data_IF_400379884428
#
_entry.id   IF_400379884428
#
_cell.length_a   1.000
_cell.length_b   1.000
_cell.length_c   1.000
_cell.angle_alpha   90.00
_cell.angle_beta   90.00
_cell.angle_gamma   90.00
#
_symmetry.space_group_name_H-M   'P 1'
#
loop_
_entity.id
_entity.type
_entity.pdbx_description
1 polymer ?
#
# COMPACT_ATOMS: atom_id res chain seq x y z
N UNK A 1 -9.65 15.05 1.54
CA UNK A 1 -10.27 14.61 0.26
C UNK A 1 -10.46 15.88 -0.32
N UNK A 2 -10.30 15.73 -1.70
CA UNK A 2 -10.21 16.38 -2.95
C UNK A 2 -11.79 16.51 -4.18
N UNK A 3 -11.94 17.25 -5.26
CA UNK A 3 -13.49 17.12 -5.69
C UNK A 3 -12.64 17.03 -6.88
N UNK A 4 -11.56 16.15 -7.36
CA UNK A 4 -11.55 16.75 -8.48
C UNK A 4 -11.22 14.94 -8.89
N UNK A 5 -11.47 14.01 -8.50
CA UNK A 5 -12.28 12.62 -8.96
C UNK A 5 -13.60 13.09 -9.37
N UNK A 6 -14.32 13.79 -8.79
CA UNK A 6 -16.16 14.12 -8.79
C UNK A 6 -16.05 14.95 -10.39
N UNK A 7 -15.10 16.45 -9.96
CA UNK A 7 -15.09 16.69 -11.07
C UNK A 7 -14.96 15.91 -13.00
N UNK A 8 -13.55 15.38 -12.65
CA UNK A 8 -13.21 14.53 -13.66
C UNK A 8 -14.19 13.36 -14.52
N UNK A 9 -15.03 12.80 -13.60
CA UNK A 9 -16.48 12.20 -13.46
C UNK A 9 -17.70 12.91 -14.29
N UNK A 10 -17.76 13.96 -14.12
CA UNK A 10 -18.57 15.10 -14.79
C UNK A 10 -18.25 15.04 -16.27
N UNK A 11 -17.16 15.96 -16.17
CA UNK A 11 -16.33 16.05 -17.38
C UNK A 11 -16.28 15.16 -18.34
N UNK A 12 -15.99 13.68 -18.07
CA UNK A 12 -16.34 12.57 -18.94
C UNK A 12 -17.78 12.40 -18.93
N UNK A 13 -18.54 12.52 -18.47
CA UNK A 13 -20.39 12.08 -18.66
C UNK A 13 -20.83 12.90 -19.95
N UNK A 14 -21.25 11.85 -20.53
CA UNK A 14 -21.58 11.89 -22.52
C UNK A 14 -22.71 12.88 -22.40
N UNK A 15 -23.50 13.56 -21.50
CA UNK A 15 -24.40 14.64 -21.47
C UNK A 15 -23.33 15.99 -21.06
N UNK A 16 -22.73 15.72 -20.46
CA UNK A 16 -21.79 16.75 -20.36
C UNK A 16 -20.94 17.28 -21.75
N UNK A 17 -20.46 16.13 -22.12
CA UNK A 17 -19.11 16.47 -23.49
C UNK A 17 -20.37 16.83 -25.03
N UNK A 18 -21.97 16.55 -24.34
CA UNK A 18 -22.39 17.33 -25.69
C UNK A 18 -23.28 18.21 -25.62
N UNK A 19 -22.41 18.96 -24.24
CA UNK A 19 -22.79 20.42 -23.74
C UNK A 19 -24.53 20.47 -23.37
N UNK A 20 -24.85 19.09 -22.51
CA UNK A 20 -26.31 19.66 -22.02
C UNK A 20 -26.56 19.40 -20.37
N UNK A 21 -25.89 20.54 -20.12
CA UNK A 21 -25.73 20.85 -18.84
C UNK A 21 -26.82 21.92 -18.57
N UNK A 22 -27.42 21.23 -17.33
CA UNK A 22 -28.35 22.16 -16.73
C UNK A 22 -28.10 22.56 -15.03
N UNK A 23 -29.55 23.31 -14.59
CA UNK A 23 -29.29 23.33 -13.19
C UNK A 23 -29.83 22.02 -12.34
N UNK A 24 -29.78 21.24 -13.13
CA UNK A 24 -30.65 19.95 -12.22
C UNK A 24 -29.57 18.60 -12.90
N UNK A 25 -28.93 18.69 -13.42
CA UNK A 25 -27.83 17.98 -14.23
C UNK A 25 -27.08 16.80 -12.94
N UNK A 26 -26.92 17.44 -11.71
CA UNK A 26 -25.72 16.41 -10.88
C UNK A 26 -27.48 16.03 -10.03
N UNK A 27 -28.49 16.29 -9.78
CA UNK A 27 -29.40 15.64 -9.12
C UNK A 27 -30.20 14.27 -10.26
N UNK A 28 -30.26 14.97 -11.63
CA UNK A 28 -30.63 13.73 -12.61
C UNK A 28 -29.50 12.96 -12.83
N UNK A 29 -28.40 13.51 -13.17
CA UNK A 29 -27.21 11.84 -12.69
C UNK A 29 -26.52 11.47 -11.61
N UNK A 30 -26.86 11.57 -10.66
CA UNK A 30 -26.61 11.38 -9.41
C UNK A 30 -25.84 10.17 -9.40
N UNK A 31 -26.91 9.20 -9.49
CA UNK A 31 -26.65 7.50 -9.50
C UNK A 31 -25.28 7.17 -10.61
N UNK A 32 -25.33 7.67 -11.69
CA UNK A 32 -24.00 7.80 -12.74
C UNK A 32 -22.78 8.50 -12.41
N UNK A 33 -22.97 9.63 -11.67
CA UNK A 33 -21.57 10.66 -11.20
C UNK A 33 -21.45 9.81 -10.32
N UNK A 34 -21.93 8.78 -8.90
CA UNK A 34 -21.72 8.50 -8.03
C UNK A 34 -21.48 6.77 -7.78
N UNK A 35 -21.37 6.84 -8.91
CA UNK A 35 -21.69 4.80 -8.65
C UNK A 35 -20.22 4.84 -8.72
N UNK A 36 -20.04 3.85 -7.70
CA UNK A 36 -18.52 3.23 -7.75
C UNK A 36 -17.74 2.60 -9.01
N UNK A 37 -16.70 3.39 -9.23
CA UNK A 37 -15.68 2.79 -10.34
C UNK A 37 -15.05 2.27 -9.87
N UNK A 38 -15.27 0.72 -10.59
CA UNK A 38 -14.40 -0.42 -11.41
C UNK A 38 -13.13 0.31 -10.87
N UNK A 39 -12.15 -0.18 -10.22
CA UNK A 39 -10.70 0.15 -10.94
C UNK A 39 -10.47 -1.35 -11.70
N UNK A 40 -9.64 -1.37 -12.83
CA UNK A 40 -9.44 -1.84 -13.85
C UNK A 40 -7.92 -2.73 -13.27
N UNK A 41 -7.98 -3.83 -13.70
CA UNK A 41 -6.41 -4.22 -13.21
C UNK A 41 -5.28 -3.20 -13.60
N UNK A 42 -5.21 -2.64 -14.84
CA UNK A 42 -4.22 -1.58 -14.88
C UNK A 42 -4.06 -0.79 -13.38
N UNK A 43 -5.30 -0.11 -13.11
CA UNK A 43 -5.36 0.98 -12.17
C UNK A 43 -4.74 0.22 -10.90
N UNK A 44 -5.12 -1.52 -10.54
CA UNK A 44 -4.73 -1.87 -9.30
C UNK A 44 -3.15 -2.36 -9.68
N UNK A 45 -3.02 -3.05 -10.22
CA UNK A 45 -1.16 -2.64 -10.61
C UNK A 45 -0.43 -1.87 -10.40
N UNK A 46 -0.81 -0.33 -11.07
CA UNK A 46 -0.11 0.76 -10.88
C UNK A 46 -0.41 1.45 -9.92
N UNK A 47 -1.33 0.73 -8.74
CA UNK A 47 -1.70 1.57 -7.73
C UNK A 47 -0.73 0.67 -6.60
N UNK A 48 -0.81 -0.46 -6.67
CA UNK A 48 0.44 -1.69 -5.77
C UNK A 48 2.25 -0.98 -6.24
N UNK A 49 2.56 -1.10 -7.41
CA UNK A 49 3.56 -0.59 -7.62
C UNK A 49 3.93 0.52 -7.33
N UNK A 50 3.21 1.46 -7.01
CA UNK A 50 3.23 3.14 -6.69
C UNK A 50 3.39 3.20 -4.90
N UNK A 51 2.69 2.23 -4.58
CA UNK A 51 2.35 2.30 -2.90
C UNK A 51 4.35 1.51 -2.66
N UNK A 52 4.46 0.74 -3.68
CA UNK A 52 5.54 -0.56 -2.91
C UNK A 52 6.73 0.51 -3.44
N UNK A 53 7.31 1.33 -4.61
CA UNK A 53 7.96 2.33 -4.67
C UNK A 53 7.81 3.46 -3.79
N UNK A 54 6.91 3.98 -3.10
CA UNK A 54 6.74 5.08 -2.24
C UNK A 54 7.39 4.61 -1.01
N UNK A 55 7.46 3.59 -0.60
CA UNK A 55 7.78 2.56 0.52
C UNK A 55 9.14 2.37 0.60
N UNK A 56 9.76 2.27 -0.79
CA UNK A 56 11.64 2.32 -0.56
C UNK A 56 11.94 3.37 0.93
N UNK A 57 13.20 2.91 1.08
CA UNK A 57 13.64 3.50 1.67
C UNK A 57 14.87 4.96 1.05
N UNK A 58 14.46 5.91 1.16
CA UNK A 58 15.14 7.00 0.08
C UNK A 58 16.84 7.20 0.59
N UNK A 59 17.15 6.90 1.40
CA UNK A 59 18.38 7.45 2.46
C UNK A 59 18.97 5.98 2.37
N UNK A 60 19.93 5.50 1.78
CA UNK A 60 20.68 4.49 2.35
C UNK A 60 21.70 4.35 3.11
N UNK A 61 21.82 4.66 4.29
CA UNK A 61 22.31 4.68 5.28
C UNK A 61 23.22 3.52 6.07
N UNK A 62 23.01 2.21 5.69
CA UNK A 62 23.13 0.91 6.13
C UNK A 62 23.53 -0.02 4.87
N UNK A 63 24.49 -0.63 5.50
CA UNK A 63 24.50 -2.06 4.63
C UNK A 63 24.35 -3.07 4.09
N UNK A 64 22.84 -3.23 4.60
CA UNK A 64 21.94 -3.99 4.43
C UNK A 64 20.55 -2.95 3.74
N UNK A 65 20.91 -1.58 3.68
CA UNK A 65 19.89 -1.18 2.78
C UNK A 65 20.10 -1.12 1.35
N UNK A 66 21.33 -1.07 1.06
CA UNK A 66 22.04 -1.12 -0.35
C UNK A 66 20.96 -2.41 -1.22
N UNK A 67 20.51 -3.72 -1.11
CA UNK A 67 19.94 -4.80 -1.37
C UNK A 67 18.58 -4.59 -0.98
N UNK A 68 17.25 -3.93 -1.87
CA UNK A 68 16.33 -3.85 -1.26
C UNK A 68 15.48 -5.27 -1.19
N UNK A 69 15.78 -5.81 -2.04
CA UNK A 69 14.99 -7.32 -2.58
C UNK A 69 15.96 -8.13 -2.14
N UNK A 70 17.47 -8.32 -1.71
CA UNK A 70 18.28 -9.57 -1.16
C UNK A 70 17.73 -10.28 0.18
N UNK A 71 16.90 -11.53 -0.31
CA UNK A 71 16.86 -12.07 1.03
C UNK A 71 17.72 -13.47 0.30
N UNK A 72 18.71 -14.01 1.24
CA UNK A 72 19.04 -15.60 0.72
C UNK A 72 18.20 -16.21 0.63
N UNK A 73 17.93 -16.63 -0.12
CA UNK A 73 16.42 -18.02 -0.57
C UNK A 73 14.93 -17.51 -0.82
N UNK A 74 14.64 -16.19 -1.14
CA UNK A 74 13.01 -16.29 -1.35
C UNK A 74 13.24 -14.55 -1.93
N UNK A 75 12.21 -14.56 -3.05
CA UNK A 75 11.56 -13.18 -3.70
C UNK A 75 10.90 -12.56 -2.72
N UNK A 76 10.95 -11.14 -2.56
CA UNK A 76 10.14 -10.48 -1.56
C UNK A 76 8.77 -10.15 -2.43
N UNK A 77 7.53 -10.72 -1.19
CA UNK A 77 5.96 -10.73 -1.41
C UNK A 77 5.38 -9.26 -0.98
N UNK A 78 4.81 -8.71 -1.31
CA UNK A 78 4.07 -7.85 -0.81
C UNK A 78 2.90 -7.82 -1.70
N UNK A 79 2.08 -7.55 -0.18
CA UNK A 79 0.29 -7.64 -0.38
C UNK A 79 -0.50 -6.20 0.16
N UNK A 80 -1.31 -6.01 -0.88
CA UNK A 80 -1.75 -4.55 -0.89
C UNK A 80 -3.41 -4.83 -1.11
N UNK A 81 -4.35 -4.08 0.12
CA UNK A 81 -5.53 -4.22 0.04
C UNK A 81 -6.25 -2.65 -0.67
N UNK A 82 -6.35 -3.09 -1.90
CA UNK A 82 -7.00 -1.68 -2.84
C UNK A 82 -8.07 -1.80 -3.16
N UNK A 83 -8.90 -0.84 -2.53
CA UNK A 83 -10.23 -1.36 -2.02
C UNK A 83 -10.69 -2.54 -1.39
N UNK A 84 -12.00 -3.38 -1.79
CA UNK A 84 -12.02 -4.71 -2.22
C UNK A 84 -11.26 -5.60 -2.53
N UNK A 85 -10.10 -5.14 -3.15
CA UNK A 85 -9.21 -6.11 -3.98
C UNK A 85 -7.78 -6.36 -3.13
N UNK A 86 -6.84 -7.90 -3.15
CA UNK A 86 -6.00 -7.96 -2.98
C UNK A 86 -4.94 -7.93 -4.17
N UNK A 87 -3.83 -7.51 -3.81
CA UNK A 87 -3.14 -7.29 -4.88
C UNK A 87 -1.16 -8.01 -4.21
N UNK A 88 -0.88 -8.86 -4.67
CA UNK A 88 0.24 -9.24 -4.38
C UNK A 88 1.02 -9.19 -5.62
N UNK A 89 2.17 -8.32 -4.86
CA UNK A 89 3.47 -7.98 -5.71
C UNK A 89 4.54 -9.01 -5.59
N UNK A 90 5.39 -10.04 -6.25
CA UNK A 90 6.13 -10.79 -5.86
C UNK A 90 7.69 -10.36 -6.69
N UNK A 91 8.71 -9.94 -6.24
CA UNK A 91 9.58 -8.94 -6.95
C UNK A 91 10.78 -10.01 -7.03
N UNK A 92 10.49 -10.48 -8.68
CA UNK A 92 11.90 -11.28 -9.47
C UNK A 92 12.81 -10.42 -9.32
N UNK A 93 13.12 -9.04 -9.86
CA UNK A 93 14.14 -8.03 -9.40
C UNK A 93 13.85 -6.66 -9.24
N UNK A 94 14.47 -5.64 -9.12
CA UNK A 94 14.15 -4.72 -9.32
C UNK A 94 13.16 -4.11 -10.64
N UNK A 95 13.73 -4.12 -11.26
CA UNK A 95 12.42 -4.16 -12.62
C UNK A 95 11.48 -5.33 -13.02
N UNK A 96 11.66 -5.99 -12.67
CA UNK A 96 10.73 -7.35 -12.58
C UNK A 96 10.23 -7.99 -11.91
N UNK A 97 9.02 -7.92 -12.36
CA UNK A 97 7.60 -8.27 -10.92
C UNK A 97 6.63 -9.46 -11.30
N UNK A 98 6.31 -10.21 -10.51
CA UNK A 98 4.56 -10.77 -11.00
C UNK A 98 3.85 -10.56 -9.86
N UNK A 99 2.52 -10.12 -10.49
CA UNK A 99 1.70 -9.58 -9.73
C UNK A 99 0.52 -10.54 -9.80
N UNK A 100 0.01 -11.05 -8.39
CA UNK A 100 -1.48 -11.61 -8.49
C UNK A 100 -2.33 -10.85 -8.00
N UNK A 101 -3.36 -10.72 -9.25
CA UNK A 101 -4.86 -10.35 -9.11
C UNK A 101 -5.67 -11.41 -9.72
N UNK A 102 -6.61 -11.49 -8.46
CA UNK A 102 -7.59 -12.81 -8.31
C UNK A 102 -7.39 -14.05 -8.68
N UNK A 103 -5.83 -14.33 -7.73
CA UNK A 103 -5.52 -16.08 -7.83
C UNK A 103 -4.84 -15.72 -9.22
N UNK A 104 -4.70 -15.09 -10.56
CA UNK A 104 -4.37 -15.05 -11.57
C UNK A 104 -2.79 -14.33 -11.21
N UNK A 105 -1.59 -14.92 -11.43
CA UNK A 105 -0.12 -14.56 -11.64
C UNK A 105 0.49 -13.77 -13.38
N UNK A 106 0.38 -12.77 -13.39
CA UNK A 106 0.82 -11.83 -14.36
C UNK A 106 2.18 -11.26 -14.17
N UNK A 107 3.14 -11.09 -15.61
CA UNK A 107 4.43 -10.40 -15.40
C UNK A 107 4.21 -9.26 -15.14
N UNK A 108 5.27 -7.81 -14.60
CA UNK A 108 5.03 -6.58 -14.75
C UNK A 108 6.56 -6.15 -14.59
N UNK A 109 6.43 -5.07 -15.96
CA UNK A 109 7.83 -5.03 -15.54
C UNK A 109 8.05 -3.02 -15.39
N UNK A 110 8.62 -2.52 -14.76
CA UNK A 110 8.76 -1.18 -14.34
C UNK A 110 9.79 -0.56 -14.88
N UNK A 111 10.55 0.53 -15.67
CA UNK A 111 11.33 1.09 -16.33
C UNK A 111 11.60 2.88 -16.20
N UNK A 112 12.50 3.43 -16.38
CA UNK A 112 12.94 4.96 -15.63
C UNK A 112 11.94 5.68 -14.39
N UNK A 113 11.99 4.76 -13.84
CA UNK A 113 11.69 4.87 -12.43
C UNK A 113 12.56 6.35 -11.68
N UNK A 114 12.34 6.98 -11.17
CA UNK A 114 12.32 8.70 -11.17
C UNK A 114 11.82 9.37 -9.66
N UNK A 115 12.61 9.14 -8.84
CA UNK A 115 12.07 9.37 -7.14
C UNK A 115 12.80 11.18 -7.02
N UNK A 116 11.42 11.21 -6.00
CA UNK A 116 12.24 12.96 -5.48
C UNK A 116 11.20 12.82 -4.11
N UNK A 117 11.82 13.79 -2.96
CA UNK A 117 11.37 14.15 -1.92
C UNK A 117 9.37 13.98 -2.05
N UNK A 118 8.88 14.32 -2.95
CA UNK A 118 7.40 14.46 -2.78
C UNK A 118 6.83 13.17 -3.69
N UNK A 119 7.13 12.25 -4.65
CA UNK A 119 6.36 11.08 -5.18
C UNK A 119 8.11 10.10 -6.07
N UNK A 120 7.44 9.37 -6.73
CA UNK A 120 8.20 8.41 -7.63
C UNK A 120 7.28 8.26 -8.87
N UNK A 121 7.91 8.82 -10.29
CA UNK A 121 7.60 8.23 -11.51
C UNK A 121 8.30 6.99 -11.83
N UNK A 122 7.08 6.08 -12.98
CA UNK A 122 8.18 5.25 -13.64
C UNK A 122 7.25 4.71 -14.36
N UNK A 123 7.55 3.90 -15.85
CA UNK A 123 6.86 3.72 -16.46
C UNK A 123 6.90 1.90 -16.62
N UNK A 124 5.71 1.68 -16.24
CA UNK A 124 4.99 0.38 -16.46
C UNK A 124 4.61 -0.52 -17.84
N UNK A 125 4.79 -1.72 -17.85
CA UNK A 125 4.34 -2.54 -19.25
C UNK A 125 4.16 -3.80 -18.32
N UNK A 126 2.93 -3.93 -18.31
CA UNK A 126 1.81 -4.96 -18.37
C UNK A 126 0.39 -5.52 -19.34
N UNK A 127 0.48 -6.53 -19.70
CA UNK A 127 -0.81 -7.13 -20.24
C UNK A 127 -0.32 -6.24 -22.00
N UNK A 128 0.81 -5.99 -22.50
CA UNK A 128 1.00 -5.73 -23.50
C UNK A 128 0.91 -4.89 -23.44
N UNK A 129 1.02 -3.62 -22.63
CA UNK A 129 0.55 -1.87 -22.25
C UNK A 129 1.71 -1.47 -21.52
N UNK A 130 2.08 -0.49 -22.26
CA UNK A 130 2.78 0.51 -21.65
C UNK A 130 2.65 1.77 -21.68
N UNK A 131 2.56 2.52 -20.62
CA UNK A 131 2.55 4.15 -19.70
C UNK A 131 3.18 4.01 -18.64
N UNK A 132 2.81 5.53 -18.79
CA UNK A 132 3.70 6.06 -17.77
C UNK A 132 3.15 6.66 -16.41
N UNK A 133 3.13 6.61 -14.83
CA UNK A 133 1.92 6.78 -13.82
C UNK A 133 3.32 7.53 -12.33
N UNK A 134 2.76 7.79 -12.15
CA UNK A 134 3.46 8.93 -10.58
C UNK A 134 2.56 8.72 -9.35
N UNK A 135 3.41 8.26 -8.19
CA UNK A 135 2.77 8.12 -6.87
C UNK A 135 3.33 9.08 -6.15
N UNK A 136 2.43 10.06 -6.07
CA UNK A 136 2.88 11.35 -4.10
C UNK A 136 2.50 10.68 -3.40
N UNK A 137 3.48 10.83 -2.53
CA UNK A 137 3.08 11.00 -1.33
C UNK A 137 2.34 12.05 -0.43
N UNK A 138 1.31 11.59 0.16
CA UNK A 138 0.37 12.33 0.72
C UNK A 138 0.54 11.89 2.62
N UNK A 139 0.08 13.18 3.56
CA UNK A 139 0.01 12.82 5.01
C UNK A 139 -0.33 11.45 5.72
N UNK A 140 -1.38 11.21 4.81
CA UNK A 140 -1.97 10.26 5.33
C UNK A 140 -2.24 8.94 3.77
N UNK A 141 -1.64 9.15 2.90
CA UNK A 141 -2.57 8.26 1.45
C UNK A 141 -1.18 8.56 0.60
N UNK A 142 -1.22 7.64 -0.41
CA UNK A 142 -0.61 7.91 -1.55
C UNK A 142 -1.74 8.61 -2.79
N UNK A 143 -1.50 9.07 -3.74
CA UNK A 143 -2.27 9.72 -4.72
C UNK A 143 -1.02 8.78 -5.38
N UNK A 144 -1.79 8.33 -6.65
CA UNK A 144 -1.16 7.09 -7.66
C UNK A 144 -2.01 7.35 -8.56
N UNK A 145 -1.64 8.27 -9.88
CA UNK A 145 -1.93 8.39 -11.52
C UNK A 145 -0.91 8.43 -12.47
N UNK A 146 -1.57 7.92 -13.78
CA UNK A 146 -1.81 7.27 -14.43
C UNK A 146 -2.16 7.10 -16.01
N UNK A 147 -3.00 5.47 -15.78
CA UNK A 147 -3.60 4.91 -16.19
C UNK A 147 -4.92 5.38 -16.14
N UNK A 148 -5.04 5.79 -14.92
CA UNK A 148 -6.33 6.03 -13.73
C UNK A 148 -6.09 6.95 -12.79
N UNK A 149 -6.35 7.37 -11.61
CA UNK A 149 -6.15 7.87 -10.97
C UNK A 149 -6.75 7.55 -9.55
N UNK A 150 -5.91 7.15 -8.43
CA UNK A 150 -6.95 6.51 -6.95
C UNK A 150 -5.79 7.25 -5.99
N UNK A 151 -6.24 7.12 -4.92
CA UNK A 151 -5.78 7.51 -3.86
C UNK A 151 -6.45 6.88 -2.71
N UNK A 152 -5.09 5.74 -2.16
CA UNK A 152 -4.50 5.24 -1.17
C UNK A 152 -4.28 5.55 -0.03
N UNK A 153 -4.83 5.24 0.94
CA UNK A 153 -5.32 5.59 2.79
C UNK A 153 -3.52 4.85 3.02
N UNK A 154 -2.29 5.52 3.43
CA UNK A 154 -1.45 4.63 4.20
C UNK A 154 -1.64 5.36 5.76
N UNK A 155 -1.96 3.94 6.29
CA UNK A 155 -1.44 3.91 7.82
C UNK A 155 -0.35 4.41 8.14
N UNK A 156 -0.34 5.57 8.20
CA UNK A 156 1.13 5.91 9.03
C UNK A 156 1.47 5.04 10.34
N UNK A 157 2.67 4.43 11.00
CA UNK A 157 2.83 4.07 12.13
C UNK A 157 3.06 5.17 12.88
N UNK A 158 3.05 6.28 12.38
CA UNK A 158 3.60 7.38 13.29
C UNK A 158 2.14 7.73 14.21
N UNK A 159 1.60 7.24 14.58
CA UNK A 159 0.36 6.90 15.92
C UNK A 159 1.61 6.58 17.09
N UNK A 160 2.84 6.75 17.26
CA UNK A 160 3.51 6.22 18.76
C UNK A 160 4.24 7.72 19.17
N UNK A 161 3.02 8.75 18.97
CA UNK A 161 3.33 9.72 20.19
C UNK A 161 3.59 9.36 21.54
N UNK A 162 4.82 9.30 22.37
CA UNK A 162 5.38 9.40 23.17
C UNK A 162 4.05 9.53 24.65
N UNK A 163 4.25 8.43 25.07
CA UNK A 163 3.41 8.52 26.66
C UNK A 163 4.79 8.16 27.51
N UNK A 164 6.06 9.32 28.03
CA UNK A 164 6.56 9.01 28.89
C UNK A 164 5.13 9.06 30.73
N UNK A 165 5.11 8.02 31.09
CA UNK A 165 4.49 7.88 32.40
C UNK A 165 4.42 6.46 33.01
N UNK A 166 4.89 7.11 34.07
CA UNK A 166 4.96 5.37 34.72
C UNK A 166 3.39 4.71 35.64
N UNK A 167 3.74 3.60 35.72
CA UNK A 167 2.89 2.53 36.62
C UNK A 167 1.39 2.38 36.53
N UNK A 168 0.80 1.26 36.60
CA UNK A 168 -0.13 0.94 36.51
C UNK A 168 -1.10 -0.21 35.46
N UNK A 169 -0.54 -1.11 36.49
CA UNK A 169 -1.27 -2.51 35.52
C UNK A 169 -2.41 -2.49 34.54
N UNK A 170 -2.05 -3.76 33.86
CA UNK A 170 -4.04 -4.60 33.73
C UNK A 170 -3.72 -4.41 32.03
N UNK A 171 -3.63 -5.23 31.31
CA UNK A 171 -4.67 -6.18 30.08
C UNK A 171 -3.36 -6.34 28.77
N UNK A 172 -3.42 -7.50 28.28
CA UNK A 172 -2.18 -8.02 27.61
C UNK A 172 -3.57 -7.97 26.20
N UNK A 173 -3.36 -6.41 25.17
CA UNK A 173 -3.52 -7.37 23.90
C UNK A 173 -2.28 -7.52 23.42
N UNK A 174 -1.85 -8.57 22.53
CA UNK A 174 -1.10 -8.81 21.58
C UNK A 174 -0.01 -7.77 20.63
N UNK A 175 0.99 -7.01 21.41
CA UNK A 175 1.38 -6.58 20.39
C UNK A 175 2.76 -7.85 19.66
N UNK A 176 2.82 -7.69 18.46
CA UNK A 176 3.32 -8.28 17.38
C UNK A 176 4.67 -7.51 17.64
N UNK A 177 5.54 -8.53 18.08
CA UNK A 177 7.03 -7.54 18.33
C UNK A 177 7.84 -8.22 16.93
N UNK A 178 8.28 -7.24 16.55
CA UNK A 178 9.19 -7.28 15.64
C UNK A 178 11.01 -7.99 15.62
N UNK A 179 10.66 -9.30 16.02
CA UNK A 179 11.90 -9.91 15.31
C UNK A 179 11.27 -11.50 15.15
N UNK A 180 11.65 -12.26 14.11
CA UNK A 180 11.36 -13.80 14.34
C UNK A 180 12.46 -14.73 14.73
N UNK A 181 12.66 -14.90 16.51
CA UNK A 181 13.38 -15.56 17.47
C UNK A 181 12.61 -16.67 16.95
N UNK A 182 13.08 -18.26 16.74
CA UNK A 182 12.48 -19.54 16.56
C UNK A 182 12.44 -19.87 18.03
N UNK A 183 10.76 -20.55 17.89
CA UNK A 183 10.62 -21.05 19.64
C UNK A 183 10.90 -22.66 19.42
N UNK A 184 11.83 -23.22 20.03
CA UNK A 184 12.43 -24.15 20.70
C UNK A 184 11.55 -24.82 21.15
N UNK A 185 10.41 -25.49 21.45
CA UNK A 185 9.89 -26.23 22.45
C UNK A 185 9.48 -26.26 23.80
N UNK A 186 7.75 -26.14 23.66
CA UNK A 186 7.75 -25.91 25.10
C UNK A 186 6.85 -27.49 25.53
N UNK A 187 7.99 -27.31 26.63
CA UNK A 187 7.54 -28.98 27.68
C UNK A 187 7.37 -28.24 28.97
N UNK A 188 5.90 -27.67 29.32
CA UNK A 188 5.46 -28.27 30.67
C UNK A 188 3.67 -28.16 30.20
N UNK A 189 3.08 -29.39 31.41
CA UNK A 189 1.74 -29.02 31.62
C UNK A 189 0.92 -28.45 32.23
N UNK A 190 -0.28 -27.85 31.86
CA UNK A 190 -0.91 -26.75 32.52
C UNK A 190 -1.34 -27.32 34.06
N UNK A 191 -0.62 -26.36 35.37
CA UNK A 191 -0.68 -26.81 36.17
C UNK A 191 -0.22 -26.12 37.68
N UNK A 192 1.54 -25.62 37.57
CA UNK A 192 2.28 -25.04 38.81
C UNK A 192 2.41 -23.59 38.48
N UNK A 193 1.36 -23.01 40.01
CA UNK A 193 2.02 -21.86 40.46
C UNK A 193 3.72 -22.17 41.11
N UNK A 194 4.10 -20.69 40.65
CA UNK A 194 5.37 -20.62 40.74
C UNK A 194 5.67 -18.60 41.50
N UNK A 195 5.65 -19.20 42.87
CA UNK A 195 6.19 -18.15 43.70
C UNK A 195 7.71 -17.01 43.35
N UNK A 196 7.78 -15.93 43.24
CA UNK A 196 8.95 -15.34 42.96
C UNK A 196 9.71 -15.01 44.42
N UNK A 197 10.90 -15.43 44.01
CA UNK A 197 12.15 -15.72 45.15
C UNK A 197 12.85 -14.47 44.56
N UNK A 198 12.79 -13.46 45.95
CA UNK A 198 13.67 -12.43 45.92
C UNK A 198 15.25 -12.81 46.34
N UNK A 199 16.23 -12.53 45.69
CA UNK A 199 17.51 -12.55 46.03
C UNK A 199 17.97 -11.06 46.39
N UNK A 200 18.39 -10.40 47.43
CA UNK A 200 19.35 -9.52 47.26
C UNK A 200 20.43 -10.20 48.15
N UNK A 201 21.80 -9.25 48.17
CA UNK A 201 22.72 -9.41 48.49
C UNK A 201 23.82 -8.33 47.60
#
# INVERSE_FOLDING_TARGET
PTNIQFVRTVLGHPEFVKGNVYTDFIPDYQKELFADVRQSDEELVEGALGLALLSRPRHLTGPFEQIPFFRLNHAVEQKYKLGEKDVALCFLSETEMEVCLNDQKKKVSISDVSADENGVRYTIEFDGRRWSAEAIRLPHSALVYGSGQSEYHIMSPDSFEQDSGAAGAGVIQSSHAPMPGIIEKVLVKPGDEVSPHFNGS
#
